data_IF_614619290382
#
_entry.id   IF_614619290382
#
_cell.length_a   1.000
_cell.length_b   1.000
_cell.length_c   1.000
_cell.angle_alpha   90.00
_cell.angle_beta   90.00
_cell.angle_gamma   90.00
#
_symmetry.space_group_name_H-M   'P 1'
#
loop_
_entity.id
_entity.type
_entity.pdbx_description
1 polymer ?
#
# COMPACT_ATOMS: atom_id res chain seq x y z
N UNK A 1 -12.66 4.13 -8.90
CA UNK A 1 -11.19 3.34 -8.27
C UNK A 1 -10.52 4.55 -8.27
N UNK A 2 -9.80 4.73 -6.98
CA UNK A 2 -8.64 5.77 -5.91
C UNK A 2 -7.97 5.16 -6.93
N UNK A 3 -7.31 6.59 -7.41
CA UNK A 3 -6.42 6.67 -7.92
C UNK A 3 -5.15 6.04 -7.12
N UNK A 4 -3.96 5.18 -7.33
CA UNK A 4 -2.47 4.64 -6.91
C UNK A 4 -1.90 5.75 -6.17
N UNK A 5 -1.76 6.86 -7.27
CA UNK A 5 -0.55 8.37 -7.24
C UNK A 5 -1.27 8.91 -6.33
N UNK A 6 -2.97 8.80 -6.15
CA UNK A 6 -3.04 9.94 -5.28
C UNK A 6 -3.36 9.38 -4.08
N UNK A 7 -3.38 8.14 -3.67
CA UNK A 7 -3.17 7.09 -2.29
C UNK A 7 -2.16 7.47 -2.01
N UNK A 8 -0.90 7.08 -2.80
CA UNK A 8 0.38 7.42 -2.13
C UNK A 8 0.47 8.93 -1.75
N UNK A 9 0.10 9.96 -2.19
CA UNK A 9 0.40 11.15 -1.78
C UNK A 9 -0.83 11.26 -0.48
N UNK A 10 -1.70 10.92 -0.35
CA UNK A 10 -2.76 11.03 1.03
C UNK A 10 -1.85 10.12 2.35
N UNK A 11 -1.25 9.17 1.93
CA UNK A 11 -0.10 8.51 2.63
C UNK A 11 0.67 9.24 3.62
N UNK A 12 1.34 10.03 2.56
CA UNK A 12 2.58 10.48 3.02
C UNK A 12 1.62 12.33 4.26
N UNK A 13 0.84 12.35 3.85
CA UNK A 13 0.36 13.65 5.09
C UNK A 13 0.71 13.18 6.17
N UNK A 14 0.84 14.64 6.67
CA UNK A 14 0.96 14.40 8.63
C UNK A 14 -0.69 14.02 8.86
N UNK A 15 -0.83 13.97 10.32
CA UNK A 15 -2.11 13.46 10.55
C UNK A 15 -3.06 14.37 10.27
N UNK A 16 -3.71 15.78 10.28
CA UNK A 16 -4.65 16.25 10.72
C UNK A 16 -4.57 16.27 8.71
N UNK A 17 -4.13 16.65 7.96
CA UNK A 17 -3.68 16.80 6.65
C UNK A 17 -4.41 15.59 6.09
N UNK A 18 -4.39 14.44 6.32
CA UNK A 18 -4.51 13.26 5.97
C UNK A 18 -6.22 13.19 6.33
N UNK A 19 -6.58 13.16 7.63
CA UNK A 19 -7.66 13.34 7.86
C UNK A 19 -9.05 14.22 6.94
N UNK A 20 -8.34 15.57 6.47
CA UNK A 20 -8.75 16.86 5.82
C UNK A 20 -8.75 16.09 4.25
N UNK A 21 -8.07 15.29 3.99
CA UNK A 21 -8.02 15.12 2.36
C UNK A 21 -8.38 13.35 2.04
N UNK A 22 -9.24 12.93 2.98
CA UNK A 22 -9.49 11.04 2.89
C UNK A 22 -10.49 11.17 2.23
N UNK A 23 -11.60 12.45 2.29
CA UNK A 23 -12.89 12.08 1.89
C UNK A 23 -12.99 12.78 0.39
N UNK A 24 -11.83 12.99 0.45
CA UNK A 24 -11.72 13.64 -1.10
C UNK A 24 -11.22 12.49 -2.21
N UNK A 25 -10.24 11.45 -1.32
CA UNK A 25 -9.58 10.34 -2.19
C UNK A 25 -10.41 9.21 -2.25
N UNK A 26 -11.17 8.59 -0.60
CA UNK A 26 -12.72 8.06 -0.99
C UNK A 26 -13.71 8.24 -1.56
N UNK A 27 -13.63 7.31 -3.28
CA UNK A 27 -14.84 7.45 -4.44
C UNK A 27 -16.02 7.30 -3.55
N UNK A 28 -16.90 8.14 -3.21
CA UNK A 28 -18.68 7.52 -2.64
C UNK A 28 -18.73 6.39 -2.83
N UNK A 29 -18.38 5.95 -4.86
CA UNK A 29 -19.20 4.86 -5.72
C UNK A 29 -18.49 3.62 -5.21
N UNK A 30 -17.38 3.49 -4.50
CA UNK A 30 -16.65 2.32 -3.90
C UNK A 30 -17.13 1.72 -2.79
N UNK A 31 -17.59 2.42 -1.62
CA UNK A 31 -17.86 2.19 -1.03
C UNK A 31 -19.27 2.27 -0.32
N UNK A 32 -20.02 1.04 0.36
CA UNK A 32 -21.30 1.07 1.36
C UNK A 32 -21.57 2.56 2.02
N UNK A 33 -22.76 3.02 1.63
CA UNK A 33 -22.98 4.34 2.06
C UNK A 33 -22.97 4.12 3.65
N UNK A 34 -22.63 3.31 4.17
CA UNK A 34 -23.21 3.61 6.16
C UNK A 34 -21.47 2.92 6.05
N UNK A 35 -20.77 2.59 5.20
CA UNK A 35 -19.02 2.43 5.78
C UNK A 35 -18.36 3.87 5.20
N UNK A 36 -18.64 4.30 3.99
CA UNK A 36 -18.01 5.42 3.61
C UNK A 36 -18.65 6.86 4.98
N UNK A 37 -19.68 6.75 5.47
CA UNK A 37 -20.01 7.70 6.67
C UNK A 37 -19.17 7.36 7.77
N UNK A 38 -18.93 6.00 7.97
CA UNK A 38 -17.89 6.21 9.49
C UNK A 38 -16.42 6.43 9.01
N UNK A 39 -16.09 5.83 7.55
CA UNK A 39 -14.77 6.17 7.05
C UNK A 39 -14.77 7.65 6.79
N UNK A 40 -15.67 9.15 6.59
CA UNK A 40 -15.07 9.59 6.54
C UNK A 40 -16.20 10.57 7.52
N UNK A 41 -16.45 10.06 8.74
CA UNK A 41 -16.60 11.23 9.76
C UNK A 41 -15.21 10.92 11.23
N UNK A 42 -14.88 12.49 10.68
CA UNK A 42 -13.85 12.63 11.33
C UNK A 42 -13.15 12.08 13.02
N UNK A 43 -13.97 12.31 13.42
CA UNK A 43 -14.07 11.60 15.06
C UNK A 43 -13.62 9.88 14.95
N UNK A 44 -14.47 9.45 13.46
CA UNK A 44 -14.16 7.79 13.77
C UNK A 44 -12.79 7.70 12.99
N UNK A 45 -12.42 8.39 12.19
CA UNK A 45 -10.94 8.38 11.38
C UNK A 45 -10.19 8.66 12.68
N UNK A 46 -9.77 9.49 13.32
CA UNK A 46 -9.46 9.98 14.34
C UNK A 46 -9.32 8.64 15.24
N UNK A 47 -10.19 8.17 16.03
CA UNK A 47 -10.33 7.49 16.51
C UNK A 47 -9.56 6.09 16.15
N UNK A 48 -9.70 5.43 14.78
CA UNK A 48 -9.03 4.74 14.19
C UNK A 48 -7.42 5.04 14.03
N UNK A 49 -6.88 6.18 13.76
CA UNK A 49 -5.97 6.86 13.54
C UNK A 49 -5.07 6.88 14.71
N UNK A 50 -5.42 6.87 16.58
CA UNK A 50 -5.23 6.37 17.55
C UNK A 50 -5.29 5.10 17.79
N UNK A 51 -6.02 4.43 17.43
CA UNK A 51 -5.81 2.69 17.38
C UNK A 51 -4.78 1.77 17.03
N UNK A 52 -3.66 1.66 17.56
CA UNK A 52 -2.70 0.28 17.48
C UNK A 52 -3.14 -0.63 17.07
N UNK A 53 -2.69 -2.03 16.58
CA UNK A 53 -2.91 -3.38 16.61
C UNK A 53 -1.82 -3.43 17.50
N UNK A 54 -2.25 -4.50 19.22
CA UNK A 54 -1.08 -4.57 19.77
C UNK A 54 -0.25 -5.42 19.06
N UNK A 55 0.96 -4.56 19.03
CA UNK A 55 2.06 -5.65 19.22
C UNK A 55 3.43 -4.89 19.13
N UNK A 56 4.52 -4.68 20.35
CA UNK A 56 5.74 -3.70 20.18
C UNK A 56 6.78 -3.91 19.30
N UNK A 57 6.71 -4.23 18.14
CA UNK A 57 7.56 -4.28 17.18
C UNK A 57 7.86 -3.70 15.96
N UNK A 58 6.68 -2.05 16.19
CA UNK A 58 7.29 -1.66 15.03
C UNK A 58 7.44 -0.26 15.20
N UNK A 59 8.39 0.31 14.39
CA UNK A 59 8.87 1.42 14.57
C UNK A 59 7.89 2.50 14.82
N UNK A 60 7.93 3.38 15.67
CA UNK A 60 6.85 5.03 15.48
C UNK A 60 6.37 5.63 14.60
N UNK A 61 7.65 5.64 13.07
CA UNK A 61 7.31 6.18 11.57
C UNK A 61 6.36 4.99 10.81
N UNK A 62 6.43 3.80 11.28
CA UNK A 62 5.85 2.18 10.44
C UNK A 62 4.43 2.41 11.35
N UNK A 63 4.05 2.81 12.55
CA UNK A 63 3.19 2.91 13.39
C UNK A 63 2.04 3.41 12.75
N UNK A 64 2.71 4.59 12.60
CA UNK A 64 1.47 5.95 11.79
C UNK A 64 1.24 5.87 10.24
N UNK A 65 1.90 5.06 9.69
CA UNK A 65 1.44 4.71 8.21
C UNK A 65 0.69 3.53 8.48
N UNK A 66 1.04 2.14 9.08
CA UNK A 66 -0.27 1.12 9.15
C UNK A 66 -1.41 1.76 9.49
N UNK A 67 -1.98 2.57 10.70
CA UNK A 67 -3.13 3.27 11.35
C UNK A 67 -3.42 3.70 10.13
N UNK A 68 -2.97 4.88 9.45
CA UNK A 68 -3.48 4.99 8.23
C UNK A 68 -3.70 4.01 7.10
N UNK A 69 -3.31 3.04 6.31
CA UNK A 69 -3.36 1.83 5.59
C UNK A 69 -4.81 1.74 6.38
N UNK A 70 -4.96 1.06 7.72
CA UNK A 70 -5.94 0.63 7.81
C UNK A 70 -7.83 1.34 7.92
N UNK A 71 -7.55 2.63 7.65
CA UNK A 71 -8.56 3.83 6.89
C UNK A 71 -8.85 3.18 5.66
N UNK A 72 -7.98 2.49 5.12
CA UNK A 72 -7.97 2.14 3.94
C UNK A 72 -7.50 0.98 3.31
N UNK A 73 -8.22 0.05 4.48
CA UNK A 73 -8.43 -1.57 4.68
C UNK A 73 -9.12 -2.47 3.00
N UNK A 74 -10.00 -1.61 2.93
CA UNK A 74 -11.10 -1.83 1.50
C UNK A 74 -11.06 -0.69 0.30
N UNK A 75 -10.00 -0.29 0.43
CA UNK A 75 -9.60 0.84 -0.87
C UNK A 75 -9.83 -0.24 -2.50
N UNK A 76 -9.96 0.42 -3.29
CA UNK A 76 -10.15 -0.07 -4.71
C UNK A 76 -8.46 -0.57 -4.92
N UNK A 77 -7.89 -0.33 -4.04
CA UNK A 77 -6.64 -0.42 -4.00
C UNK A 77 -5.91 -1.48 -3.02
N UNK A 78 -4.77 -2.39 -3.57
CA UNK A 78 -4.16 -3.26 -2.14
C UNK A 78 -2.69 -2.12 -1.88
N UNK A 79 -3.01 -2.00 -0.61
CA UNK A 79 -1.63 -1.38 -0.45
C UNK A 79 -0.88 -2.19 0.43
N UNK A 80 0.40 -1.69 0.59
CA UNK A 80 1.72 -2.49 1.57
C UNK A 80 2.61 -1.44 2.03
N UNK A 81 3.15 -0.98 3.30
CA UNK A 81 4.06 -0.73 3.89
C UNK A 81 5.05 -1.94 3.85
N UNK A 82 6.20 -1.89 2.92
CA UNK A 82 7.40 -2.74 2.94
C UNK A 82 8.85 -1.80 3.81
N UNK A 83 10.04 -2.67 4.16
CA UNK A 83 10.95 -2.19 4.32
C UNK A 83 11.51 -2.89 5.87
N UNK A 84 12.80 -2.75 6.24
CA UNK A 84 13.10 -1.53 6.05
C UNK A 84 13.99 -1.37 5.02
N UNK A 85 14.57 0.18 4.10
CA UNK A 85 14.41 0.18 2.29
C UNK A 85 15.63 0.00 2.52
N UNK A 86 16.92 0.09 2.73
CA UNK A 86 18.03 -0.53 2.91
C UNK A 86 18.39 -2.95 3.33
N UNK A 87 17.21 -3.08 3.18
CA UNK A 87 16.62 -4.24 3.52
C UNK A 87 16.28 -5.27 2.07
N UNK A 88 15.83 -6.28 2.28
CA UNK A 88 15.23 -6.92 1.18
C UNK A 88 13.64 -6.14 0.80
N UNK A 89 13.31 -5.10 1.65
CA UNK A 89 11.95 -4.49 1.42
C UNK A 89 10.85 -5.36 1.87
N UNK A 90 11.12 -6.18 3.22
CA UNK A 90 9.83 -7.62 3.43
C UNK A 90 8.46 -6.25 3.87
N UNK A 91 7.62 -6.91 3.60
CA UNK A 91 6.02 -6.53 3.68
C UNK A 91 6.03 -6.23 5.41
N UNK A 92 5.42 -5.22 6.02
CA UNK A 92 5.75 -5.06 7.60
C UNK A 92 4.28 -4.73 7.76
N UNK A 93 3.57 -4.52 6.49
CA UNK A 93 1.93 -4.33 6.58
C UNK A 93 1.37 -4.25 5.36
N UNK A 94 0.15 -4.70 5.60
CA UNK A 94 -0.70 -4.84 3.88
C UNK A 94 -2.38 -4.88 4.11
N UNK A 95 -3.05 -4.44 3.28
CA UNK A 95 -4.51 -3.72 3.41
C UNK A 95 -5.02 -5.05 3.09
N UNK A 96 -6.07 -5.06 3.76
CA UNK A 96 -7.47 -6.37 3.45
C UNK A 96 -7.50 -6.65 1.49
N UNK A 97 -7.88 -5.38 1.09
CA UNK A 97 -7.73 -5.62 -0.87
C UNK A 97 -6.43 -6.17 -1.10
N UNK A 98 -5.22 -5.90 -0.47
CA UNK A 98 -4.30 -6.62 -1.16
C UNK A 98 -4.39 -8.44 -1.10
N UNK A 99 -4.91 -8.93 0.09
CA UNK A 99 -5.26 -10.06 0.22
C UNK A 99 -6.41 -10.77 -0.91
N UNK A 100 -7.35 -9.77 -0.94
CA UNK A 100 -8.52 -10.11 -1.82
C UNK A 100 -7.59 -10.23 -3.67
N UNK A 101 -7.11 -9.08 -3.90
CA UNK A 101 -6.14 -9.40 -5.16
C UNK A 101 -5.25 -10.54 -5.28
N UNK A 102 -4.60 -10.79 -4.09
CA UNK A 102 -3.10 -11.77 -4.47
C UNK A 102 -3.64 -13.63 -4.26
N UNK A 103 -4.74 -13.42 -3.24
CA UNK A 103 -4.87 -14.30 -2.88
C UNK A 103 -3.93 -15.11 -1.65
N UNK A 104 -3.51 -14.43 -1.32
CA UNK A 104 -2.57 -14.79 0.00
C UNK A 104 -2.91 -14.23 1.58
N UNK A 105 -2.86 -14.88 2.22
CA UNK A 105 -3.27 -14.50 3.16
C UNK A 105 -2.22 -13.29 4.19
N UNK A 106 -2.61 -12.75 5.10
CA UNK A 106 -1.99 -11.62 5.03
C UNK A 106 -0.80 -11.78 5.92
N UNK A 107 -0.64 -12.54 6.87
CA UNK A 107 0.31 -13.43 7.09
C UNK A 107 1.44 -14.39 6.34
N UNK A 108 1.29 -14.70 5.55
CA UNK A 108 1.94 -15.12 4.72
C UNK A 108 2.52 -14.09 4.14
N UNK A 109 2.54 -12.84 3.45
CA UNK A 109 3.24 -11.76 3.08
C UNK A 109 3.48 -11.26 3.90
N UNK A 110 3.63 -10.98 5.01
CA UNK A 110 4.20 -10.47 6.46
C UNK A 110 5.80 -10.91 6.50
N UNK A 111 6.57 -10.06 6.36
CA UNK A 111 8.10 -10.59 6.02
C UNK A 111 8.32 -10.87 4.67
N UNK A 112 7.81 -11.43 3.99
CA UNK A 112 8.05 -11.39 2.33
C UNK A 112 8.32 -10.39 1.54
N UNK A 113 8.97 -10.19 0.11
CA UNK A 113 9.25 -9.64 -0.73
C UNK A 113 8.51 -9.74 -1.89
N UNK A 114 7.12 -8.75 -1.93
CA UNK A 114 6.45 -8.74 -2.98
C UNK A 114 6.64 -9.44 -4.46
N UNK A 115 7.89 -9.52 -4.58
CA UNK A 115 8.86 -10.10 -6.25
C UNK A 115 8.32 -11.79 -5.83
N UNK A 116 6.96 -12.35 -4.86
CA UNK A 116 6.52 -13.63 -5.00
C UNK A 116 5.45 -13.67 -5.59
N UNK A 117 5.34 -12.64 -6.05
CA UNK A 117 3.74 -12.70 -6.97
C UNK A 117 4.46 -12.44 -8.26
N UNK A 118 5.69 -12.34 -8.96
CA UNK A 118 6.50 -12.78 -10.05
C UNK A 118 6.10 -13.76 -10.65
N UNK A 119 6.69 -14.38 -11.86
CA UNK A 119 6.36 -15.70 -12.47
C UNK A 119 6.81 -15.46 -13.77
N UNK A 120 6.55 -16.13 -14.78
CA UNK A 120 7.17 -16.94 -15.61
C UNK A 120 6.62 -15.69 -17.27
N UNK A 121 5.61 -15.45 -16.85
CA UNK A 121 5.57 -14.51 -17.72
C UNK A 121 5.45 -12.97 -17.58
N UNK A 122 5.90 -12.54 -16.30
CA UNK A 122 6.47 -11.38 -16.08
C UNK A 122 7.70 -10.51 -16.72
N UNK A 123 7.07 -9.00 -17.19
CA UNK A 123 7.61 -8.72 -17.99
C UNK A 123 9.32 -8.34 -17.23
N UNK A 124 10.35 -9.00 -17.83
CA UNK A 124 11.74 -7.79 -17.01
C UNK A 124 12.26 -7.30 -17.38
N UNK A 125 11.32 -6.21 -17.96
CA UNK A 125 11.82 -5.04 -18.41
C UNK A 125 11.17 -4.19 -16.88
N UNK A 126 10.16 -4.10 -17.19
CA UNK A 126 9.18 -3.58 -16.08
C UNK A 126 9.82 -3.68 -14.78
N UNK A 127 10.02 -5.32 -14.26
CA UNK A 127 10.92 -5.06 -13.24
C UNK A 127 12.09 -4.99 -13.22
N UNK A 128 12.55 -4.41 -13.98
CA UNK A 128 14.34 -3.91 -14.22
C UNK A 128 14.05 -2.47 -13.52
N UNK A 129 12.71 -1.65 -14.27
CA UNK A 129 12.21 -0.28 -14.10
C UNK A 129 12.07 -0.69 -12.10
N UNK A 130 11.42 -1.44 -11.55
CA UNK A 130 10.94 -1.46 -10.52
C UNK A 130 12.46 -1.46 -9.53
N UNK A 131 13.23 -2.33 -9.85
CA UNK A 131 15.07 -2.21 -9.31
C UNK A 131 15.19 -1.32 -9.79
N UNK A 132 15.33 -0.32 -10.53
CA UNK A 132 16.06 0.64 -11.05
C UNK A 132 15.73 1.80 -9.82
N UNK A 133 14.22 1.96 -9.68
CA UNK A 133 12.80 2.76 -9.13
C UNK A 133 13.86 2.33 -7.46
N UNK A 134 13.71 1.50 -6.92
CA UNK A 134 14.15 1.12 -5.36
C UNK A 134 15.90 1.03 -5.33
N UNK A 135 16.98 1.41 -6.34
CA UNK A 135 18.08 1.57 -6.47
C UNK A 135 18.26 2.99 -6.55
N UNK A 136 17.49 4.16 -6.47
CA UNK A 136 17.73 5.36 -7.15
C UNK A 136 16.76 6.19 -6.24
N UNK A 137 15.87 5.23 -5.14
CA UNK A 137 14.88 6.51 -4.06
C UNK A 137 14.30 7.30 -4.76
N UNK A 138 13.38 6.49 -6.09
CA UNK A 138 12.37 6.90 -7.18
C UNK A 138 11.62 6.88 -6.93
N UNK A 139 10.29 7.31 -7.21
CA UNK A 139 9.25 6.61 -7.43
C UNK A 139 9.15 6.43 -8.52
N UNK A 140 8.06 4.81 -9.02
CA UNK A 140 7.63 4.52 -9.98
C UNK A 140 6.33 4.10 -10.34
N UNK A 141 6.04 3.91 -11.38
CA UNK A 141 4.65 3.60 -11.73
C UNK A 141 5.16 2.49 -13.00
N UNK A 142 4.59 1.32 -12.89
CA UNK A 142 4.81 0.17 -13.98
C UNK A 142 3.45 -0.66 -13.95
N UNK A 143 3.15 -1.55 -15.29
CA UNK A 143 2.27 -2.54 -15.10
C UNK A 143 3.13 -3.91 -15.67
N UNK A 144 3.09 -4.51 -14.78
CA UNK A 144 3.27 -6.15 -15.27
C UNK A 144 2.56 -7.02 -14.89
N UNK A 145 2.55 -8.59 -15.75
CA UNK A 145 2.03 -9.87 -14.88
C UNK A 145 2.81 -10.34 -13.99
N UNK A 146 1.17 -10.28 -12.82
CA UNK A 146 1.90 -11.09 -11.46
C UNK A 146 0.72 -12.71 -11.47
N UNK A 147 0.91 -13.50 -9.94
CA UNK A 147 -0.11 -14.56 -10.15
C UNK A 147 -0.38 -14.14 -8.79
N UNK A 148 -1.27 -14.73 -8.66
CA UNK A 148 -2.16 -15.18 -7.81
C UNK A 148 -1.55 -16.09 -6.28
N UNK A 149 -1.83 -16.94 -5.30
CA UNK A 149 -1.37 -17.99 -4.85
C UNK A 149 -2.51 -19.38 -5.11
N UNK A 150 -3.09 -19.04 -5.84
CA UNK A 150 -3.73 -20.21 -6.74
C UNK A 150 -2.73 -20.48 -8.17
N UNK A 151 -1.97 -19.77 -8.66
CA UNK A 151 -0.99 -19.77 -9.67
C UNK A 151 -1.82 -19.00 -10.69
N UNK A 152 -3.23 -18.18 -11.15
CA UNK A 152 -3.73 -17.28 -11.52
C UNK A 152 -2.77 -16.29 -12.30
N UNK A 153 -2.99 -15.86 -13.45
CA UNK A 153 -2.52 -14.63 -13.42
C UNK A 153 -3.43 -13.36 -13.87
N UNK A 154 -3.05 -12.27 -13.21
CA UNK A 154 -3.49 -10.63 -13.53
C UNK A 154 -2.03 -9.49 -14.28
N UNK A 155 -2.69 -9.17 -14.75
CA UNK A 155 -2.15 -7.85 -15.16
C UNK A 155 -2.30 -7.04 -13.65
N UNK A 156 -0.78 -6.22 -13.56
CA UNK A 156 -0.96 -5.37 -12.07
C UNK A 156 -0.57 -3.92 -12.25
N UNK A 157 -0.60 -2.96 -12.07
CA UNK A 157 -0.14 -1.57 -12.19
C UNK A 157 0.18 -1.60 -10.74
N UNK A 158 1.39 -1.34 -11.06
CA UNK A 158 2.21 -1.16 -9.47
C UNK A 158 2.84 0.12 -9.17
N UNK A 159 2.48 0.90 -8.20
CA UNK A 159 3.07 2.16 -7.98
C UNK A 159 4.06 1.57 -6.72
N UNK A 160 4.81 2.25 -6.87
CA UNK A 160 6.02 2.45 -5.49
C UNK A 160 6.19 4.00 -5.55
N UNK A 161 6.34 4.05 -3.88
CA UNK A 161 6.41 5.73 -3.25
C UNK A 161 7.67 5.31 -2.13
N UNK A 162 8.87 5.97 -1.95
CA UNK A 162 9.58 6.29 -0.93
C UNK A 162 8.94 7.09 -0.12
N UNK A 163 9.30 6.71 1.39
CA UNK A 163 8.59 6.97 2.62
C UNK A 163 10.11 7.53 3.46
N UNK A 164 10.20 8.70 3.27
CA UNK A 164 11.31 9.25 4.27
C UNK A 164 11.10 9.62 5.95
N UNK A 165 12.04 9.84 6.33
CA UNK A 165 12.21 9.82 7.75
C UNK A 165 12.34 11.54 8.03
N UNK A 166 12.27 12.18 8.99
CA UNK A 166 12.81 13.37 8.88
C UNK A 166 13.61 14.11 8.57
N UNK A 167 14.86 13.09 8.48
CA UNK A 167 16.23 13.77 7.40
C UNK A 167 16.41 13.62 6.51
N UNK A 168 14.64 13.45 5.65
CA UNK A 168 15.01 12.90 4.21
C UNK A 168 15.52 11.43 3.65
N UNK A 169 15.76 10.49 4.88
CA UNK A 169 16.11 9.56 4.56
C UNK A 169 15.55 8.51 4.09
N UNK A 170 15.34 7.61 3.09
CA UNK A 170 14.34 6.49 2.69
C UNK A 170 14.54 5.54 3.37
N UNK A 171 13.59 5.10 4.55
CA UNK A 171 13.30 4.14 5.72
C UNK A 171 12.69 2.95 5.09
N UNK A 172 11.32 3.20 4.35
CA UNK A 172 9.77 1.91 4.09
C UNK A 172 10.11 2.41 2.47
N UNK A 173 9.17 2.07 2.06
CA UNK A 173 8.59 2.02 0.67
C UNK A 173 6.69 2.04 1.23
N UNK A 174 5.99 2.72 0.26
CA UNK A 174 4.97 2.12 0.03
C UNK A 174 4.89 1.90 -1.56
N UNK A 175 4.09 0.61 -1.42
CA UNK A 175 3.78 0.02 -2.71
C UNK A 175 2.00 -0.12 -2.74
N UNK A 176 1.69 -0.03 -3.98
CA UNK A 176 0.34 0.15 -4.80
C UNK A 176 0.10 -0.78 -5.18
N UNK A 177 -1.02 -1.99 -5.58
CA UNK A 177 -1.27 -2.93 -6.49
C UNK A 177 -2.64 -2.91 -6.92
N UNK A 178 -2.76 -2.29 -8.29
CA UNK A 178 -4.35 -2.57 -9.39
C UNK A 178 -4.13 -2.98 -9.96
N UNK A 179 -5.28 -4.34 -9.68
CA UNK A 179 -5.73 -5.07 -11.61
C UNK A 179 -5.75 -3.96 -12.47
N UNK A 180 -5.54 -4.28 -13.28
CA UNK A 180 -6.33 -3.53 -14.63
C UNK A 180 -6.78 -4.47 -15.51
N UNK A 181 -7.52 -4.55 -16.28
CA UNK A 181 -7.93 -5.11 -17.89
C UNK A 181 -6.69 -4.76 -18.56
N UNK A 182 -6.44 -5.87 -19.44
CA UNK A 182 -5.79 -5.85 -20.37
C UNK A 182 -6.42 -5.68 -22.17
#
# INVERSE_FOLDING_TARGET
MADPDAVADLLQLDHDRFADRLPDVLDSSEYDGERLTRLTDEATVDSMLETLPESGSLADHEAAYVRRIRVLDHASVGITLAGPAYADNPVVYANATLRDITGYELEELRGENLRLLQGPETESEAVADLREALSTWRATTVTLTNYRADGSRFRNRVTLAPVTDSAGTVVNWLGMQQPVDG
#
